data_IF_810159131637
#
_entry.id   IF_810159131637
#
_cell.length_a   1.000
_cell.length_b   1.000
_cell.length_c   1.000
_cell.angle_alpha   90.00
_cell.angle_beta   90.00
_cell.angle_gamma   90.00
#
_symmetry.space_group_name_H-M   'P 1'
#
loop_
_entity.id
_entity.type
_entity.pdbx_description
1 polymer ?
#
# COMPACT_ATOMS: atom_id res chain seq x y z
N UNK A 1 0.12 18.18 1.22
CA UNK A 1 -0.62 17.25 1.26
C UNK A 1 -1.60 16.67 0.12
N UNK A 2 -1.29 15.15 0.23
CA UNK A 2 -1.86 14.44 -0.43
C UNK A 2 -2.50 12.95 0.47
N UNK A 3 -3.34 12.71 -0.42
CA UNK A 3 -4.77 11.68 0.76
C UNK A 3 -4.54 10.41 -0.04
N UNK A 4 -4.28 9.32 0.20
CA UNK A 4 -4.68 8.11 -0.43
C UNK A 4 -6.01 7.22 -0.21
N UNK A 5 -6.33 6.12 -0.48
CA UNK A 5 -7.45 5.08 -0.05
C UNK A 5 -6.53 4.06 0.47
N UNK A 6 -4.83 3.86 0.54
CA UNK A 6 -4.94 2.38 1.59
C UNK A 6 -4.33 3.18 2.71
N UNK A 7 -5.48 3.02 3.37
CA UNK A 7 -5.36 2.41 5.16
C UNK A 7 -4.74 1.81 5.48
N UNK A 8 -4.83 1.83 6.89
CA UNK A 8 -3.95 0.63 8.02
C UNK A 8 -4.71 -1.31 7.65
N UNK A 9 -6.13 -0.95 6.79
CA UNK A 9 -7.08 -1.73 6.42
C UNK A 9 -6.28 -2.98 5.54
N UNK A 10 -5.32 -1.63 4.86
CA UNK A 10 -4.85 -2.38 3.61
C UNK A 10 -3.50 -2.38 3.56
N UNK A 11 -2.82 -2.22 4.36
CA UNK A 11 -1.01 -2.20 4.85
C UNK A 11 -0.38 -2.98 6.02
N UNK A 12 -1.53 -2.60 7.41
CA UNK A 12 -1.41 -2.60 8.47
C UNK A 12 -0.86 -1.53 8.97
N UNK A 13 -0.23 -1.07 10.71
CA UNK A 13 0.03 0.03 10.98
C UNK A 13 1.14 -0.52 12.15
N UNK A 14 0.93 -2.07 12.46
CA UNK A 14 1.22 -2.25 13.99
C UNK A 14 3.49 -2.37 14.00
N UNK A 15 3.52 -2.55 13.07
CA UNK A 15 4.97 -2.48 12.74
C UNK A 15 5.72 -1.24 11.91
N UNK A 16 4.97 -0.60 12.03
CA UNK A 16 6.24 0.87 11.33
C UNK A 16 4.74 1.29 9.91
N UNK A 17 5.29 2.13 8.95
CA UNK A 17 4.39 2.90 8.23
C UNK A 17 4.75 2.01 6.76
N UNK A 18 4.06 1.80 6.02
CA UNK A 18 4.19 1.40 4.23
C UNK A 18 5.44 2.44 3.38
N UNK A 19 6.47 2.47 3.10
CA UNK A 19 7.26 3.51 1.92
C UNK A 19 6.57 3.68 0.20
N UNK A 20 6.74 4.65 -0.15
CA UNK A 20 6.36 5.14 -1.05
C UNK A 20 7.37 4.53 -1.84
N UNK A 21 7.36 3.28 -3.30
CA UNK A 21 8.03 3.49 -4.08
C UNK A 21 8.62 4.35 -5.25
N UNK A 22 9.58 4.25 -5.84
CA UNK A 22 10.15 5.15 -6.47
C UNK A 22 9.85 6.46 -6.51
N UNK A 23 9.36 6.82 -5.50
CA UNK A 23 9.19 8.99 -4.99
C UNK A 23 9.59 9.80 -3.97
N UNK A 24 11.07 9.70 -4.10
CA UNK A 24 11.31 10.32 -3.09
C UNK A 24 10.83 11.70 -2.46
N UNK A 25 10.26 11.88 -3.24
CA UNK A 25 9.24 13.37 -3.07
C UNK A 25 8.27 13.58 -2.41
N UNK A 26 7.76 11.67 -2.09
CA UNK A 26 6.59 11.70 -1.30
C UNK A 26 6.63 11.18 0.07
N UNK A 27 6.56 11.09 0.94
CA UNK A 27 6.36 10.19 2.07
C UNK A 27 5.18 10.01 2.76
N UNK A 28 4.93 8.60 3.67
CA UNK A 28 4.06 8.53 3.79
C UNK A 28 4.24 8.60 5.59
N UNK A 29 3.35 9.62 6.44
CA UNK A 29 3.36 10.03 7.25
C UNK A 29 2.43 9.61 8.64
N UNK A 30 1.43 9.13 8.00
CA UNK A 30 0.06 7.95 8.81
C UNK A 30 -1.00 7.43 8.00
N UNK A 31 -1.58 6.99 8.75
CA UNK A 31 -2.78 5.82 8.13
C UNK A 31 -3.95 6.15 9.00
N UNK A 32 -5.02 6.36 8.31
CA UNK A 32 -6.25 6.21 9.09
C UNK A 32 -6.48 4.31 8.74
N UNK A 33 -7.91 4.48 8.84
CA UNK A 33 -8.52 2.96 8.47
C UNK A 33 -8.48 3.22 7.07
N UNK A 34 -9.12 3.49 6.08
CA UNK A 34 -9.19 3.80 5.04
C UNK A 34 -8.42 5.00 3.97
N UNK A 35 -7.19 5.37 4.95
CA UNK A 35 -6.49 6.77 4.34
C UNK A 35 -5.38 6.42 4.29
N UNK A 36 -4.34 6.77 3.30
CA UNK A 36 -2.85 7.06 3.87
C UNK A 36 -2.63 8.42 3.54
N UNK A 37 -1.86 9.36 4.35
CA UNK A 37 -1.82 10.63 4.91
C UNK A 37 0.06 10.69 4.21
N UNK A 38 0.19 11.31 2.64
CA UNK A 38 1.36 12.20 2.66
C UNK A 38 1.95 13.13 2.48
N UNK A 39 3.43 13.36 3.18
CA UNK A 39 4.04 14.73 3.40
C UNK A 39 4.35 14.78 2.14
N UNK A 40 4.06 15.72 1.52
CA UNK A 40 5.31 15.92 -0.05
C UNK A 40 6.36 17.49 0.09
N UNK A 41 6.82 17.05 -0.69
CA UNK A 41 8.60 17.61 -0.95
C UNK A 41 7.85 19.39 -1.96
N UNK A 42 8.54 20.31 -1.58
CA UNK A 42 8.14 21.34 -2.62
C UNK A 42 8.64 20.74 -4.17
N UNK A 43 7.52 21.18 -4.92
CA UNK A 43 7.19 20.93 -6.15
C UNK A 43 6.54 19.32 -6.56
N UNK A 44 6.46 18.36 -5.37
CA UNK A 44 5.68 17.33 -5.69
C UNK A 44 4.72 17.55 -6.49
N UNK A 45 4.68 16.64 -7.63
CA UNK A 45 3.28 16.41 -8.80
C UNK A 45 2.73 15.35 -8.21
N UNK A 46 1.58 15.61 -7.69
CA UNK A 46 0.00 14.56 -7.37
C UNK A 46 -0.86 15.19 -7.74
N UNK A 47 -1.54 14.31 -8.27
CA UNK A 47 -3.15 14.72 -8.50
C UNK A 47 -3.91 13.35 -8.13
N UNK A 48 -5.51 14.08 -7.97
CA UNK A 48 -6.47 13.04 -7.77
C UNK A 48 -6.17 12.18 -8.52
N UNK A 49 -6.33 10.71 -8.48
CA UNK A 49 -6.54 9.71 -9.91
C UNK A 49 -4.82 9.06 -9.89
N UNK A 50 -3.89 9.82 -9.35
CA UNK A 50 -2.61 9.02 -9.85
C UNK A 50 -2.52 7.86 -8.99
N UNK A 51 -1.41 6.64 -9.17
CA UNK A 51 -1.45 5.49 -8.58
C UNK A 51 -0.07 5.82 -8.04
N UNK A 52 0.03 4.98 -7.15
CA UNK A 52 0.92 5.31 -5.71
C UNK A 52 1.38 3.62 -5.78
N UNK A 53 2.37 3.20 -5.59
CA UNK A 53 3.05 1.70 -5.50
C UNK A 53 3.40 1.96 -3.62
N UNK A 54 3.18 1.42 -2.62
CA UNK A 54 3.62 1.47 -1.77
C UNK A 54 3.61 -0.10 -1.03
N UNK A 55 5.04 0.30 -0.19
CA UNK A 55 6.06 -1.13 0.02
C UNK A 55 5.50 -1.40 1.58
N UNK A 56 5.11 -2.57 1.91
CA UNK A 56 4.70 -2.68 3.13
C UNK A 56 5.50 -2.59 4.06
N UNK A 57 5.53 -1.95 5.39
CA UNK A 57 6.41 -2.56 6.08
C UNK A 57 6.55 -3.84 6.74
N UNK A 58 5.55 -4.69 6.84
CA UNK A 58 5.96 -6.10 6.83
C UNK A 58 4.72 -6.59 6.61
N UNK A 59 5.70 -7.82 5.32
CA UNK A 59 4.50 -8.13 4.61
C UNK A 59 3.56 -9.69 5.77
N UNK A 60 3.94 -10.05 6.34
CA UNK A 60 3.25 -11.14 6.49
C UNK A 60 1.70 -10.43 6.94
N UNK A 61 2.09 -9.45 8.15
CA UNK A 61 0.77 -8.60 8.62
C UNK A 61 0.15 -7.38 7.10
N UNK A 62 0.33 -8.06 6.22
CA UNK A 62 0.07 -6.76 5.37
C UNK A 62 -1.00 -8.19 4.26
N UNK A 63 -0.66 -9.03 3.99
CA UNK A 63 -0.97 -10.23 3.04
C UNK A 63 -2.10 -11.18 3.75
N UNK A 64 -2.22 -11.51 4.76
CA UNK A 64 -3.39 -11.95 5.16
C UNK A 64 -4.58 -11.01 5.51
N UNK A 65 -4.53 -9.73 5.08
CA UNK A 65 -5.61 -8.64 5.21
C UNK A 65 -5.77 -8.95 3.64
N UNK A 66 -5.49 -9.75 2.62
CA UNK A 66 -5.61 -9.55 1.78
C UNK A 66 -6.83 -10.85 0.83
N UNK A 67 -7.61 -11.01 -0.14
CA UNK A 67 -7.95 -12.01 -0.46
C UNK A 67 -7.11 -12.95 -1.09
N UNK A 68 -6.70 -11.72 -2.44
CA UNK A 68 -5.93 -12.09 -3.67
C UNK A 68 -4.58 -11.63 -3.56
N UNK A 69 -3.73 -12.04 -4.61
CA UNK A 69 -2.30 -11.33 -5.02
C UNK A 69 -2.71 -10.85 -6.34
N UNK A 70 -2.82 -10.30 -7.04
CA UNK A 70 -2.27 -9.68 -8.52
C UNK A 70 -0.57 -9.80 -8.84
N UNK A 71 -0.52 -10.95 -9.42
CA UNK A 71 0.87 -11.20 -9.98
C UNK A 71 1.21 -10.61 -11.58
N UNK A 72 2.28 -9.33 -11.12
CA UNK A 72 2.20 -8.38 -12.04
C UNK A 72 3.40 -8.93 -13.17
N UNK A 73 3.61 -8.78 -14.18
CA UNK A 73 4.76 -8.59 -15.28
C UNK A 73 4.89 -8.00 -16.45
N UNK A 74 5.93 -7.07 -16.44
CA UNK A 74 5.74 -6.15 -17.40
C UNK A 74 4.61 -5.13 -17.84
N UNK A 75 4.14 -4.81 -16.70
CA UNK A 75 3.28 -3.94 -16.15
C UNK A 75 1.95 -4.83 -16.60
N UNK A 76 1.51 -5.74 -16.64
CA UNK A 76 0.13 -6.25 -17.32
C UNK A 76 0.21 -7.39 -15.99
N UNK A 77 -1.56 -7.73 -15.46
CA UNK A 77 -1.56 -8.76 -14.48
C UNK A 77 -1.23 -10.17 -15.28
N UNK A 78 -0.31 -10.80 -14.85
CA UNK A 78 -0.64 -12.03 -15.48
C UNK A 78 -1.42 -13.45 -14.77
N UNK A 79 -1.33 -13.31 -13.10
CA UNK A 79 -2.32 -14.33 -12.97
C UNK A 79 -2.65 -13.52 -11.51
N UNK A 80 -3.70 -14.00 -10.82
CA UNK A 80 -4.56 -13.59 -9.45
C UNK A 80 -4.23 -14.58 -8.99
N UNK A 81 -3.61 -15.01 -7.88
CA UNK A 81 -4.01 -16.31 -6.62
C UNK A 81 -4.28 -16.02 -5.48
N UNK A 82 -4.67 -16.58 -5.22
CA UNK A 82 -6.33 -16.52 -3.87
C UNK A 82 -5.22 -16.90 -2.55
N UNK A 83 -5.46 -15.63 -1.72
CA UNK A 83 -4.33 -16.07 -0.66
C UNK A 83 -5.52 -17.16 0.35
N UNK A 84 -5.07 -18.93 -0.05
CA UNK A 84 -6.55 -19.56 0.51
C UNK A 84 -6.11 -19.42 2.46
N UNK A 85 -4.99 -19.25 2.76
CA UNK A 85 -5.11 -19.53 4.24
C UNK A 85 -5.26 -17.93 4.71
N UNK A 86 -5.75 -16.79 3.89
CA UNK A 86 -6.11 -15.62 4.62
C UNK A 86 -6.79 -15.71 6.17
N UNK A 87 -6.48 -15.15 7.20
CA UNK A 87 -7.19 -15.22 8.55
C UNK A 87 -6.95 -16.50 9.24
N UNK A 88 -6.92 -17.98 8.51
CA UNK A 88 -5.93 -18.89 9.47
C UNK A 88 -5.14 -19.54 10.01
N UNK A 89 -5.45 -18.43 11.12
CA UNK A 89 -4.47 -18.46 12.36
C UNK A 89 -4.17 -19.56 13.35
N UNK A 90 -5.65 -20.53 13.09
CA UNK A 90 -5.35 -21.34 14.23
C UNK A 90 -5.54 -22.83 13.08
#
# INVERSE_FOLDING_TARGET
RAIGDAGWKTTGRHTGLPLVDGRADLEVIGLSAEHTHYALAPGAGVRPGDKLRLIPHYSDSTVFLHRQLHAIRDGVVEAVWPVAAAGMLQ
#
